data_IF_396325774324
#
_entry.id   IF_396325774324
#
_cell.length_a   1.000
_cell.length_b   1.000
_cell.length_c   1.000
_cell.angle_alpha   90.00
_cell.angle_beta   90.00
_cell.angle_gamma   90.00
#
_symmetry.space_group_name_H-M   'P 1'
#
loop_
_entity.id
_entity.type
_entity.pdbx_description
1 polymer ?
#
# COMPACT_ATOMS: atom_id res chain seq x y z
N UNK A 1 -7.13 -7.10 15.49
CA UNK A 1 -8.53 -7.35 16.47
C UNK A 1 -9.35 -5.64 16.50
N UNK A 2 -9.31 -4.83 17.44
CA UNK A 2 -9.97 -3.74 17.86
C UNK A 2 -10.43 -2.96 16.28
N UNK A 3 -9.42 -2.74 15.87
CA UNK A 3 -9.48 -1.63 14.75
C UNK A 3 -10.59 -2.32 13.42
N UNK A 4 -10.06 -3.79 13.27
CA UNK A 4 -11.19 -4.90 12.29
C UNK A 4 -12.35 -4.57 12.72
N UNK A 5 -12.38 -5.36 13.86
CA UNK A 5 -14.32 -5.14 14.68
C UNK A 5 -14.69 -4.10 14.55
N UNK A 6 -13.96 -2.59 14.74
CA UNK A 6 -14.79 -1.53 14.54
C UNK A 6 -14.79 -0.85 13.17
N UNK A 7 -14.01 -1.55 12.05
CA UNK A 7 -14.15 -1.05 10.90
C UNK A 7 -15.11 -2.36 10.10
N UNK A 8 -15.25 -3.41 10.58
CA UNK A 8 -16.45 -4.18 10.27
C UNK A 8 -17.68 -3.57 10.75
N UNK A 9 -17.93 -3.09 11.92
CA UNK A 9 -19.31 -2.70 12.64
C UNK A 9 -19.59 -1.25 11.65
N UNK A 10 -18.60 -0.38 11.46
CA UNK A 10 -18.58 0.95 10.82
C UNK A 10 -19.47 0.20 9.36
N UNK A 11 -18.59 -0.19 8.39
CA UNK A 11 -18.74 -0.42 6.73
C UNK A 11 -19.85 -1.38 6.97
N UNK A 12 -20.61 -2.43 7.64
CA UNK A 12 -21.96 -2.76 7.97
C UNK A 12 -22.87 -2.02 8.40
N UNK A 13 -22.57 -0.92 9.45
CA UNK A 13 -23.80 -0.64 10.18
C UNK A 13 -23.84 0.58 9.19
N UNK A 14 -23.92 1.31 8.54
CA UNK A 14 -22.93 3.08 7.87
C UNK A 14 -21.96 3.70 8.68
N UNK A 15 -21.18 4.00 7.74
CA UNK A 15 -20.29 5.39 8.45
C UNK A 15 -21.48 6.26 8.79
N UNK A 16 -21.31 7.10 10.00
CA UNK A 16 -22.56 7.75 10.24
C UNK A 16 -22.23 9.14 9.65
N UNK A 17 -22.97 9.95 8.59
CA UNK A 17 -23.64 11.07 8.78
C UNK A 17 -23.77 11.20 7.86
N UNK A 18 -24.13 11.01 6.49
CA UNK A 18 -24.30 11.20 4.70
C UNK A 18 -23.88 10.04 3.68
N UNK A 19 -23.44 8.93 4.10
CA UNK A 19 -23.44 8.18 2.74
C UNK A 19 -24.28 6.99 2.87
N UNK A 20 -24.66 6.28 1.18
CA UNK A 20 -25.44 5.19 1.31
C UNK A 20 -25.23 4.16 1.73
N UNK A 21 -26.04 3.08 1.58
CA UNK A 21 -25.42 1.45 2.21
C UNK A 21 -24.56 0.79 1.37
N UNK A 22 -23.30 0.48 1.57
CA UNK A 22 -22.49 -0.66 1.12
C UNK A 22 -22.94 -1.69 0.65
N UNK A 23 -22.45 -2.27 -0.41
CA UNK A 23 -22.71 -3.30 -0.73
C UNK A 23 -21.84 -4.16 -0.39
N UNK A 24 -20.57 -3.61 -0.18
CA UNK A 24 -19.23 -4.72 0.47
C UNK A 24 -19.14 -5.75 1.05
N UNK A 25 -19.23 -6.99 0.60
CA UNK A 25 -19.38 -8.29 1.19
C UNK A 25 -18.64 -8.53 2.02
N UNK A 26 -19.23 -8.23 3.32
CA UNK A 26 -18.02 -8.66 4.74
C UNK A 26 -19.61 -9.26 5.70
N UNK A 27 -18.21 -10.60 6.12
CA UNK A 27 -19.56 -11.54 6.95
C UNK A 27 -19.91 -11.11 8.17
N UNK A 28 -21.04 -11.40 8.66
CA UNK A 28 -21.66 -11.00 9.89
C UNK A 28 -20.81 -11.28 10.83
N UNK A 29 -20.46 -9.75 11.70
CA UNK A 29 -19.99 -10.42 13.44
C UNK A 29 -21.09 -11.04 13.94
N UNK A 30 -20.99 -12.04 15.00
CA UNK A 30 -22.28 -12.58 15.46
C UNK A 30 -21.74 -12.11 16.74
N UNK A 31 -20.26 -12.20 17.68
CA UNK A 31 -19.85 -11.85 19.01
C UNK A 31 -18.48 -11.52 18.85
N UNK A 32 -17.96 -11.19 19.54
CA UNK A 32 -16.23 -11.30 19.71
C UNK A 32 -16.16 -11.23 21.24
N UNK A 33 -14.74 -11.47 21.27
CA UNK A 33 -13.99 -10.82 22.83
C UNK A 33 -12.36 -10.35 23.07
N UNK A 34 -12.46 -8.94 23.58
CA UNK A 34 -11.24 -8.68 23.67
C UNK A 34 -10.17 -8.80 24.39
N UNK A 35 -10.81 -10.07 25.62
CA UNK A 35 -10.10 -10.35 27.20
C UNK A 35 -9.74 -11.80 26.43
N UNK A 36 -8.22 -11.63 27.33
CA UNK A 36 -7.83 -12.77 27.49
C UNK A 36 -8.65 -13.87 28.58
N UNK A 37 -9.07 -13.35 29.40
CA UNK A 37 -10.11 -14.07 30.62
C UNK A 37 -11.41 -14.26 29.47
N UNK A 38 -11.72 -14.25 28.54
CA UNK A 38 -12.90 -14.62 27.83
C UNK A 38 -13.20 -15.91 27.89
N UNK A 39 -14.57 -16.94 27.96
CA UNK A 39 -14.99 -17.90 27.58
C UNK A 39 -13.86 -19.43 27.31
N UNK A 40 -13.08 -18.53 26.18
CA UNK A 40 -11.95 -19.51 25.34
C UNK A 40 -10.70 -19.13 25.69
N UNK A 41 -10.83 -18.49 27.22
CA UNK A 41 -9.21 -17.98 27.33
C UNK A 41 -8.70 -17.27 26.82
N UNK A 42 -8.97 -16.38 25.82
CA UNK A 42 -8.14 -15.92 24.46
C UNK A 42 -9.16 -14.65 23.61
N UNK A 43 -8.63 -13.69 23.17
CA UNK A 43 -9.38 -12.76 22.50
C UNK A 43 -10.18 -13.24 21.58
N UNK A 44 -11.18 -13.70 20.92
CA UNK A 44 -11.71 -14.25 19.80
C UNK A 44 -12.46 -13.37 18.75
N UNK A 45 -12.84 -13.45 17.51
CA UNK A 45 -14.16 -12.62 16.85
C UNK A 45 -15.07 -14.42 16.34
N UNK A 46 -16.28 -14.64 16.33
CA UNK A 46 -17.08 -14.83 15.54
C UNK A 46 -17.40 -14.52 14.59
N UNK A 47 -17.17 -14.77 13.32
CA UNK A 47 -18.15 -14.46 11.97
C UNK A 47 -18.88 -15.32 11.36
N UNK A 48 -19.19 -14.80 10.04
CA UNK A 48 -20.10 -15.86 9.36
C UNK A 48 -19.32 -16.38 8.52
N UNK A 49 -19.87 -17.50 8.30
CA UNK A 49 -18.97 -18.68 7.53
C UNK A 49 -19.38 -18.23 5.93
N UNK A 50 -18.50 -17.65 4.98
CA UNK A 50 -18.43 -17.26 3.84
C UNK A 50 -17.99 -18.41 3.32
N UNK A 51 -19.18 -19.30 2.13
CA UNK A 51 -19.11 -20.46 1.39
C UNK A 51 -18.16 -19.82 0.02
N UNK A 52 -17.23 -20.11 0.01
CA UNK A 52 -16.24 -19.84 -1.61
C UNK A 52 -15.06 -20.57 -1.35
N UNK A 53 -13.95 -19.83 -2.20
CA UNK A 53 -12.64 -20.11 -2.56
C UNK A 53 -11.75 -18.83 -2.85
N UNK A 54 -10.83 -19.11 -1.94
CA UNK A 54 -9.77 -17.98 -1.78
C UNK A 54 -9.45 -18.16 -2.94
N UNK A 55 -8.64 -16.70 -3.38
CA UNK A 55 -7.74 -16.33 -4.59
C UNK A 55 -6.22 -16.77 -4.44
N UNK A 56 -6.24 -17.14 -3.49
CA UNK A 56 -4.58 -17.63 -3.56
C UNK A 56 -4.00 -18.22 -4.23
N UNK A 57 -2.66 -18.13 -4.77
CA UNK A 57 -2.54 -18.80 -5.76
C UNK A 57 -3.47 -18.80 -7.63
N UNK A 58 -4.51 -18.20 -7.72
CA UNK A 58 -5.12 -17.72 -8.87
C UNK A 58 -4.14 -17.02 -9.62
N UNK A 59 -4.09 -17.38 -11.25
CA UNK A 59 -3.21 -16.69 -12.02
C UNK A 59 -4.67 -16.07 -12.80
N UNK A 60 -4.66 -14.63 -12.45
CA UNK A 60 -5.70 -13.81 -13.33
C UNK A 60 -5.77 -13.75 -14.48
N UNK A 61 -4.71 -13.71 -14.75
CA UNK A 61 -4.35 -13.46 -16.29
C UNK A 61 -4.11 -14.79 -17.31
N UNK A 62 -4.44 -15.93 -16.76
CA UNK A 62 -4.73 -17.51 -17.24
C UNK A 62 -6.48 -17.58 -17.25
N UNK A 63 -7.32 -16.76 -16.26
CA UNK A 63 -8.80 -16.94 -16.34
C UNK A 63 -9.37 -16.37 -17.92
N UNK A 64 -10.34 -17.20 -17.92
CA UNK A 64 -11.27 -16.72 -19.31
C UNK A 64 -11.77 -15.31 -19.29
N UNK A 65 -11.31 -14.30 -20.10
CA UNK A 65 -11.82 -12.90 -20.28
C UNK A 65 -13.29 -12.68 -19.47
N UNK A 66 -14.29 -12.96 -19.73
CA UNK A 66 -14.90 -12.92 -18.80
C UNK A 66 -15.44 -12.95 -17.56
N UNK A 67 -14.68 -14.22 -16.92
CA UNK A 67 -14.12 -14.02 -15.19
C UNK A 67 -13.33 -13.59 -15.21
N UNK A 68 -12.38 -12.90 -15.73
CA UNK A 68 -11.46 -11.55 -15.33
C UNK A 68 -12.07 -10.68 -15.39
N UNK A 69 -12.76 -10.17 -16.33
CA UNK A 69 -13.48 -8.81 -16.53
C UNK A 69 -14.48 -8.64 -14.95
N UNK A 70 -15.20 -9.97 -14.90
CA UNK A 70 -16.29 -9.63 -13.68
C UNK A 70 -15.75 -9.51 -12.36
N UNK A 71 -14.09 -10.39 -11.92
CA UNK A 71 -13.58 -10.16 -10.96
C UNK A 71 -12.70 -8.72 -10.67
N UNK A 72 -12.09 -8.22 -11.75
CA UNK A 72 -11.76 -7.07 -11.76
C UNK A 72 -13.05 -6.19 -12.03
N UNK A 73 -14.14 -5.55 -12.09
CA UNK A 73 -15.34 -5.50 -12.10
C UNK A 73 -15.68 -5.33 -10.20
N UNK A 74 -15.73 -6.20 -9.96
CA UNK A 74 -16.55 -6.37 -7.95
C UNK A 74 -15.76 -5.81 -7.73
N UNK A 75 -14.22 -5.64 -7.55
CA UNK A 75 -13.05 -5.13 -7.04
C UNK A 75 -13.29 -3.56 -6.99
N UNK A 76 -13.32 -3.15 -8.15
CA UNK A 76 -13.64 -1.91 -9.04
C UNK A 76 -14.95 -1.09 -7.78
N UNK A 77 -15.78 -2.07 -8.12
CA UNK A 77 -16.91 -1.59 -6.71
C UNK A 77 -16.44 -1.68 -5.63
N UNK A 78 -15.79 -2.23 -5.22
CA UNK A 78 -15.64 -2.01 -3.83
C UNK A 78 -14.26 -1.39 -3.77
N UNK A 79 -13.06 -0.77 -4.53
CA UNK A 79 -12.54 0.36 -4.38
C UNK A 79 -13.60 1.87 -4.56
N UNK A 80 -14.59 1.84 -5.53
CA UNK A 80 -15.83 3.09 -5.72
C UNK A 80 -16.37 3.12 -4.36
N UNK A 81 -17.22 1.97 -3.81
CA UNK A 81 -17.66 2.65 -2.36
C UNK A 81 -16.58 2.74 -1.33
N UNK A 82 -15.67 2.48 -0.79
CA UNK A 82 -14.49 3.06 -0.31
C UNK A 82 -13.98 4.09 -0.50
N UNK A 83 -14.02 4.76 -1.58
CA UNK A 83 -13.59 6.09 -1.95
C UNK A 83 -14.55 6.70 -1.23
N UNK A 84 -16.08 6.55 -1.54
CA UNK A 84 -16.68 7.35 -1.34
C UNK A 84 -17.00 7.34 0.16
N UNK A 85 -16.25 7.12 0.93
CA UNK A 85 -16.25 7.57 2.55
C UNK A 85 -15.31 8.13 2.48
N UNK A 86 -15.18 9.85 2.39
CA UNK A 86 -14.50 10.72 2.99
C UNK A 86 -14.52 10.98 4.17
N UNK A 87 -13.44 11.24 4.54
CA UNK A 87 -13.19 12.28 5.88
C UNK A 87 -11.86 13.46 5.79
N UNK A 88 -12.57 14.29 6.73
CA UNK A 88 -11.74 15.58 7.32
C UNK A 88 -10.62 15.30 7.96
N UNK A 89 -9.84 14.79 7.89
CA UNK A 89 -8.74 14.11 9.20
C UNK A 89 -8.35 12.87 8.74
N UNK A 90 -6.87 12.55 9.10
CA UNK A 90 -6.49 11.24 8.88
C UNK A 90 -6.71 10.75 10.20
N UNK A 91 -6.98 9.23 10.37
CA UNK A 91 -7.23 8.43 11.36
C UNK A 91 -7.57 6.65 11.03
N UNK A 92 -8.14 6.16 11.83
CA UNK A 92 -8.68 4.95 11.67
C UNK A 92 -9.80 3.94 12.56
N UNK A 93 -10.49 3.16 12.67
CA UNK A 93 -11.51 3.22 13.22
C UNK A 93 -11.03 2.08 14.56
N UNK A 94 -11.76 2.65 15.49
CA UNK A 94 -10.91 1.55 16.63
C UNK A 94 -12.06 1.25 17.69
N UNK A 95 -12.48 0.48 18.59
CA UNK A 95 -13.89 0.86 19.66
C UNK A 95 -12.92 1.92 20.75
N UNK A 96 -13.93 2.42 21.25
CA UNK A 96 -13.98 3.12 22.66
C UNK A 96 -13.86 1.95 23.88
N UNK A 97 -14.32 2.14 24.98
CA UNK A 97 -14.46 1.21 26.20
C UNK A 97 -15.54 0.98 26.17
N UNK A 98 -16.74 1.50 25.45
CA UNK A 98 -17.87 0.70 25.94
C UNK A 98 -18.35 -0.02 24.70
N UNK A 99 -16.98 -0.24 23.64
CA UNK A 99 -17.24 -1.43 22.65
C UNK A 99 -17.98 -0.53 21.42
N UNK A 100 -18.28 0.47 20.95
CA UNK A 100 -18.86 1.02 20.27
C UNK A 100 -17.75 1.87 19.05
N UNK A 101 -17.86 1.22 17.74
CA UNK A 101 -17.13 2.08 16.90
C UNK A 101 -16.44 3.85 17.05
N UNK A 102 -15.66 4.32 16.92
CA UNK A 102 -14.88 5.63 16.70
C UNK A 102 -13.93 5.93 15.75
N UNK A 103 -13.91 6.69 15.25
CA UNK A 103 -13.08 7.17 14.36
C UNK A 103 -12.25 7.71 15.00
N UNK A 104 -10.75 7.46 15.47
CA UNK A 104 -9.82 7.94 16.37
C UNK A 104 -8.73 8.74 15.44
N UNK A 105 -7.71 9.48 15.77
CA UNK A 105 -6.53 10.12 15.21
C UNK A 105 -5.72 9.22 15.08
N UNK A 106 -6.16 7.98 15.30
CA UNK A 106 -4.74 6.82 15.56
C UNK A 106 -4.33 6.24 13.84
N UNK A 107 -2.88 6.71 14.28
CA UNK A 107 -1.68 5.64 13.06
C UNK A 107 -2.09 4.79 12.64
N UNK A 108 -2.62 5.32 11.03
CA UNK A 108 -2.22 4.23 9.98
C UNK A 108 -1.30 3.05 10.16
N UNK A 109 -1.38 1.80 10.75
CA UNK A 109 -0.53 0.55 10.81
C UNK A 109 -1.01 0.43 9.55
N UNK A 110 -0.11 -0.22 8.55
CA UNK A 110 -0.46 -0.91 7.35
C UNK A 110 0.50 -2.44 7.54
N UNK A 111 -0.59 -3.38 7.03
CA UNK A 111 -0.11 -4.44 7.05
C UNK A 111 1.94 -4.99 6.89
N UNK A 112 1.95 -3.93 6.18
CA UNK A 112 4.16 -3.96 5.93
C UNK A 112 4.41 -3.17 6.76
N UNK A 113 3.89 -2.83 7.43
CA UNK A 113 4.27 -1.67 8.37
C UNK A 113 5.16 -3.24 9.51
N UNK A 114 4.08 -3.97 10.11
CA UNK A 114 4.26 -5.10 10.89
C UNK A 114 4.73 -6.35 10.47
N UNK A 115 4.85 -6.46 9.29
CA UNK A 115 5.73 -7.88 8.01
C UNK A 115 6.98 -7.31 8.70
N UNK A 116 7.47 -6.10 8.80
CA UNK A 116 8.97 -5.47 9.32
C UNK A 116 8.94 -5.73 10.61
N UNK A 117 8.94 -7.21 11.12
CA UNK A 117 8.70 -7.87 12.42
C UNK A 117 9.69 -7.06 13.64
N UNK A 118 10.96 -6.36 13.33
CA UNK A 118 11.64 -5.84 14.20
C UNK A 118 11.58 -4.89 15.16
N UNK A 119 11.03 -3.79 14.25
CA UNK A 119 11.05 -2.24 14.60
C UNK A 119 9.60 -1.70 14.40
N UNK A 120 8.86 -2.53 13.79
CA UNK A 120 8.05 -1.61 13.86
C UNK A 120 6.97 -1.10 15.31
N UNK A 121 6.90 -1.32 16.65
CA UNK A 121 6.27 -1.42 17.81
C UNK A 121 6.83 0.24 18.24
N UNK A 122 8.18 -0.12 18.37
CA UNK A 122 8.82 1.03 19.05
C UNK A 122 8.74 2.58 18.13
N UNK A 123 9.27 2.49 16.96
CA UNK A 123 9.84 3.52 16.34
C UNK A 123 8.19 3.90 15.20
N UNK A 124 7.30 3.12 15.11
CA UNK A 124 5.87 4.12 15.02
C UNK A 124 5.09 4.94 15.57
N UNK A 125 5.95 4.86 16.92
CA UNK A 125 5.17 6.40 17.62
C UNK A 125 5.65 7.27 17.62
N UNK A 126 7.45 7.22 17.23
CA UNK A 126 7.82 8.84 16.97
C UNK A 126 7.67 9.29 15.91
N UNK A 127 7.26 8.84 14.73
CA UNK A 127 7.01 9.79 13.38
C UNK A 127 5.56 9.94 13.67
N UNK A 128 4.89 9.67 14.02
CA UNK A 128 3.21 10.25 13.75
C UNK A 128 2.65 10.85 14.78
N UNK A 129 2.87 12.28 14.11
CA UNK A 129 1.53 13.62 14.59
C UNK A 129 0.45 13.08 14.65
N UNK A 130 0.00 13.85 15.93
CA UNK A 130 -1.81 14.10 15.83
C UNK A 130 -2.35 14.82 14.58
N UNK A 131 -3.11 14.26 13.73
CA UNK A 131 -3.78 14.86 12.82
C UNK A 131 -2.85 15.23 11.55
N UNK A 132 -2.36 14.39 11.31
CA UNK A 132 -1.12 14.77 9.82
C UNK A 132 -2.04 15.29 8.90
N UNK A 133 -1.52 16.50 8.55
CA UNK A 133 -2.13 17.05 6.77
C UNK A 133 -1.62 15.72 5.67
N UNK A 134 -2.60 15.88 4.65
CA UNK A 134 -2.00 15.12 3.49
C UNK A 134 -0.31 15.35 3.68
N UNK A 135 0.45 16.20 3.32
CA UNK A 135 1.66 16.33 3.52
C UNK A 135 2.62 15.76 4.09
N UNK A 136 2.24 15.94 5.44
CA UNK A 136 2.87 15.74 6.57
C UNK A 136 2.80 13.65 6.54
N UNK A 137 1.51 13.10 6.32
CA UNK A 137 1.33 11.86 6.58
C UNK A 137 2.37 10.89 5.18
N UNK A 138 2.44 11.51 4.02
CA UNK A 138 3.21 11.06 2.85
C UNK A 138 4.75 11.29 3.56
N UNK A 139 4.90 12.04 3.65
CA UNK A 139 6.28 12.83 4.67
C UNK A 139 6.59 11.57 5.40
N UNK A 140 6.13 11.47 6.37
CA UNK A 140 6.14 10.36 7.43
C UNK A 140 6.30 8.89 7.12
N UNK A 141 5.83 8.87 5.43
CA UNK A 141 5.58 7.29 5.40
C UNK A 141 7.75 7.02 4.73
N UNK A 142 7.61 8.14 3.70
CA UNK A 142 9.20 8.43 3.20
C UNK A 142 10.05 8.40 4.00
N UNK A 143 9.98 9.17 5.22
CA UNK A 143 11.24 9.03 6.38
C UNK A 143 11.01 7.98 6.99
N UNK A 144 9.93 7.18 7.37
CA UNK A 144 9.66 5.92 7.71
C UNK A 144 10.94 4.59 6.45
N UNK A 145 10.70 4.73 5.86
CA UNK A 145 10.97 3.72 4.78
C UNK A 145 12.43 3.90 4.64
N UNK A 146 13.18 5.09 4.53
CA UNK A 146 14.85 5.65 4.62
C UNK A 146 14.82 5.16 5.79
N UNK A 147 14.30 5.21 7.40
CA UNK A 147 15.03 4.95 8.22
C UNK A 147 14.90 3.39 8.76
N UNK A 148 13.87 2.72 8.41
CA UNK A 148 14.13 1.26 8.58
C UNK A 148 14.92 0.14 7.77
N UNK A 149 15.49 0.81 6.29
CA UNK A 149 16.57 0.39 5.71
C UNK A 149 17.87 0.93 6.35
N UNK A 150 17.76 2.12 7.14
CA UNK A 150 19.39 2.81 7.37
C UNK A 150 19.29 1.96 8.64
N UNK A 151 19.07 1.98 9.89
CA UNK A 151 19.08 1.81 10.90
C UNK A 151 19.01 0.36 11.60
N UNK A 152 17.75 -0.43 11.00
CA UNK A 152 16.80 -1.33 12.31
C UNK A 152 16.79 -2.95 12.02
N UNK A 153 16.95 -3.27 10.44
CA UNK A 153 16.62 -4.70 10.19
C UNK A 153 17.92 -4.81 9.52
N UNK A 154 18.38 -5.93 9.71
CA UNK A 154 19.85 -6.43 8.85
C UNK A 154 19.68 -6.90 7.66
N UNK A 155 18.69 -7.79 7.75
CA UNK A 155 17.76 -8.53 6.63
C UNK A 155 16.90 -7.89 5.24
N UNK A 156 17.03 -5.99 5.48
CA UNK A 156 16.19 -5.51 4.91
C UNK A 156 16.43 -5.33 3.52
N UNK A 157 17.70 -5.86 3.08
CA UNK A 157 18.62 -5.85 1.73
C UNK A 157 18.80 -7.11 1.15
N UNK A 158 18.76 -7.62 -0.34
CA UNK A 158 19.23 -8.83 -0.59
C UNK A 158 20.71 -8.59 -0.65
N UNK A 159 21.23 -7.43 -0.63
CA UNK A 159 22.83 -7.24 -1.54
C UNK A 159 23.13 -5.72 -1.49
N UNK A 160 24.60 -5.01 -1.92
CA UNK A 160 24.58 -3.69 -1.94
C UNK A 160 24.13 -2.91 -2.31
N UNK A 161 24.05 -3.48 -4.08
CA UNK A 161 22.97 -3.75 -5.29
C UNK A 161 21.65 -2.41 -4.93
N UNK A 162 21.40 -3.97 -4.88
CA UNK A 162 19.63 -3.51 -4.07
C UNK A 162 19.41 -2.30 -3.54
N UNK A 163 20.32 -2.13 -2.02
CA UNK A 163 20.25 -1.63 -1.06
C UNK A 163 20.56 0.16 -1.90
N UNK A 164 21.50 -0.19 -3.09
CA UNK A 164 22.00 1.44 -3.64
C UNK A 164 20.36 1.54 -4.57
N UNK A 165 19.80 0.58 -5.32
CA UNK A 165 18.95 0.85 -5.88
C UNK A 165 17.68 1.51 -5.01
N UNK A 166 17.55 0.56 -4.19
CA UNK A 166 16.10 0.98 -3.18
C UNK A 166 16.26 2.49 -2.60
N UNK A 167 18.12 2.55 -2.03
CA UNK A 167 18.36 4.01 -1.54
C UNK A 167 18.03 5.20 -2.44
N UNK A 168 18.89 4.96 -3.58
CA UNK A 168 18.21 5.36 -5.13
C UNK A 168 16.69 6.13 -5.23
N UNK A 169 16.18 4.97 -5.70
CA UNK A 169 14.62 5.08 -5.65
C UNK A 169 13.81 6.24 -4.43
N UNK A 170 14.25 6.10 -3.34
CA UNK A 170 13.25 6.29 -2.13
C UNK A 170 14.07 8.18 -2.47
N UNK A 171 15.45 8.47 -2.52
CA UNK A 171 15.69 10.28 -2.41
C UNK A 171 15.00 10.56 -3.48
N UNK A 172 15.36 10.21 -5.07
CA UNK A 172 14.78 10.62 -6.24
C UNK A 172 13.39 10.71 -6.39
N UNK A 173 12.25 9.66 -5.68
CA UNK A 173 11.05 9.35 -5.93
C UNK A 173 10.60 11.02 -4.96
N UNK A 174 11.19 11.32 -3.56
CA UNK A 174 10.71 12.57 -3.01
C UNK A 174 11.00 13.87 -4.18
N UNK A 175 11.41 13.98 -4.83
CA UNK A 175 11.66 15.24 -6.27
C UNK A 175 9.79 15.05 -6.77
N UNK A 176 9.33 13.64 -7.51
CA UNK A 176 8.28 13.89 -7.44
C UNK A 176 7.08 14.27 -6.16
N UNK A 177 7.23 13.17 -4.95
CA UNK A 177 6.50 13.64 -4.13
C UNK A 177 6.02 15.36 -4.12
N UNK A 178 6.88 16.18 -3.61
CA UNK A 178 6.66 17.21 -3.75
C UNK A 178 5.92 18.19 -4.40
N UNK A 179 5.84 17.43 -6.03
CA UNK A 179 4.88 18.15 -6.77
C UNK A 179 3.50 17.95 -6.51
N UNK A 180 3.34 16.53 -5.75
CA UNK A 180 2.02 16.01 -5.55
C UNK A 180 1.37 16.41 -4.36
N UNK A 181 2.48 16.69 -3.65
CA UNK A 181 2.04 16.87 -2.00
C UNK A 181 1.34 18.60 -2.11
N UNK A 182 0.32 18.69 -2.72
CA UNK A 182 -0.40 20.17 -2.56
C UNK A 182 -1.12 20.73 -1.27
N UNK A 183 -0.63 21.85 -1.07
CA UNK A 183 -1.26 22.00 0.32
C UNK A 183 -2.63 22.02 0.46
N UNK A 184 -3.78 22.30 -0.96
CA UNK A 184 -5.10 22.38 -0.89
C UNK A 184 -5.71 21.13 -0.41
N UNK A 185 -4.60 20.00 -0.65
CA UNK A 185 -5.57 18.56 0.41
C UNK A 185 -5.04 18.45 1.29
N UNK A 186 -4.31 19.18 2.14
CA UNK A 186 -3.61 19.17 3.57
C UNK A 186 -4.78 18.89 4.40
N UNK A 187 -6.48 19.23 3.90
CA UNK A 187 -7.54 18.83 5.08
C UNK A 187 -8.27 17.54 4.27
N UNK A 188 -7.58 17.01 3.23
CA UNK A 188 -8.62 16.01 2.27
C UNK A 188 -9.01 16.76 1.22
N UNK A 189 -9.48 15.58 0.36
CA UNK A 189 -10.40 14.61 1.01
C UNK A 189 -9.56 13.12 1.52
N UNK A 190 -9.58 12.42 2.87
CA UNK A 190 -8.87 11.24 3.04
C UNK A 190 -10.12 10.54 3.10
N UNK A 191 -9.54 9.07 2.13
CA UNK A 191 -10.61 8.05 1.67
C UNK A 191 -10.03 6.53 2.42
N UNK A 192 -11.11 5.67 3.22
CA UNK A 192 -11.03 4.70 3.78
C UNK A 192 -10.37 3.37 2.79
N UNK A 193 -9.28 3.17 3.01
CA UNK A 193 -8.54 2.01 2.36
C UNK A 193 -8.65 0.87 3.54
N UNK A 194 -8.79 -0.30 2.90
CA UNK A 194 -8.57 -1.54 3.39
C UNK A 194 -7.12 -2.29 4.09
N UNK A 195 -6.00 -1.52 3.14
CA UNK A 195 -4.92 -1.55 3.93
C UNK A 195 -4.25 -3.28 3.90
N UNK A 196 -4.89 -3.99 3.63
CA UNK A 196 -4.08 -5.26 3.35
C UNK A 196 -5.07 -6.32 2.43
N UNK A 197 -5.79 -5.58 1.59
CA UNK A 197 -6.60 -6.26 0.09
C UNK A 197 -6.04 -7.23 -0.94
N UNK A 198 -5.59 -8.14 -0.13
CA UNK A 198 -4.59 -9.61 -1.41
C UNK A 198 -5.66 -10.36 -1.50
N UNK A 199 -4.91 -10.94 -2.59
CA UNK A 199 -5.79 -12.40 -2.77
C UNK A 199 -6.58 -13.36 -2.55
N UNK A 200 -5.29 -13.37 -0.79
CA UNK A 200 -6.22 -13.99 0.22
C UNK A 200 -7.83 -13.32 0.82
N UNK A 201 -7.86 -12.23 0.46
CA UNK A 201 -8.85 -11.53 1.49
C UNK A 201 -10.42 -10.88 1.32
N UNK A 202 -10.09 -11.79 -0.36
CA UNK A 202 -11.02 -10.97 -1.52
C UNK A 202 -12.37 -11.92 -1.67
N UNK A 203 -12.26 -13.00 -0.57
CA UNK A 203 -13.45 -13.79 -0.95
C UNK A 203 -14.56 -13.22 -0.28
N UNK A 204 -14.55 -12.25 0.97
CA UNK A 204 -15.68 -11.51 1.61
C UNK A 204 -14.96 -10.39 2.38
N UNK A 205 -13.98 -10.04 1.22
CA UNK A 205 -13.49 -8.75 1.98
C UNK A 205 -13.18 -8.88 3.80
N UNK A 206 -12.20 -10.02 4.14
CA UNK A 206 -11.77 -10.35 5.24
C UNK A 206 -10.80 -9.53 5.69
N UNK A 207 -9.98 -9.75 6.74
CA UNK A 207 -8.72 -8.68 7.49
C UNK A 207 -8.99 -6.97 7.34
N UNK A 208 -9.60 -6.55 7.62
CA UNK A 208 -10.16 -4.87 8.48
C UNK A 208 -8.75 -4.34 9.40
N UNK A 209 -8.18 -5.03 9.50
CA UNK A 209 -7.41 -4.55 11.02
C UNK A 209 -6.50 -3.56 10.64
N UNK A 210 -5.45 -3.42 9.22
CA UNK A 210 -5.10 -3.02 8.87
C UNK A 210 -5.67 -1.59 8.12
N UNK A 211 -7.00 -1.40 7.88
CA UNK A 211 -7.86 -0.36 7.58
C UNK A 211 -7.42 1.13 8.14
N UNK A 212 -7.11 1.98 7.07
CA UNK A 212 -7.30 3.66 8.05
C UNK A 212 -7.80 4.51 6.47
N UNK A 213 -7.68 5.74 6.58
CA UNK A 213 -8.11 6.04 5.72
C UNK A 213 -6.38 7.23 4.91
N UNK A 214 -6.44 7.60 4.08
CA UNK A 214 -5.34 7.17 3.08
C UNK A 214 -5.77 9.08 2.60
N UNK A 215 -4.50 9.86 2.18
CA UNK A 215 -4.89 10.84 0.98
C UNK A 215 -5.32 10.21 -0.16
N UNK A 216 -6.10 11.02 -0.81
CA UNK A 216 -6.69 11.00 -2.11
C UNK A 216 -6.17 12.28 -3.11
N UNK A 217 -6.34 11.95 -4.07
CA UNK A 217 -6.31 13.54 -5.21
C UNK A 217 -7.22 13.19 -6.23
N UNK A 218 -8.38 14.07 -6.05
CA UNK A 218 -9.43 14.17 -7.03
C UNK A 218 -9.26 14.56 -8.47
N UNK A 219 -8.23 14.36 -9.02
CA UNK A 219 -7.62 14.21 -10.49
C UNK A 219 -7.75 13.05 -11.25
N UNK A 220 -8.96 12.74 -11.53
CA UNK A 220 -9.73 11.56 -12.10
C UNK A 220 -10.24 12.10 -13.51
N UNK A 221 -10.50 13.05 -14.13
CA UNK A 221 -11.25 13.39 -15.47
C UNK A 221 -10.28 13.14 -16.42
N UNK A 222 -8.88 12.43 -16.71
CA UNK A 222 -8.27 12.05 -17.25
C UNK A 222 -7.14 11.17 -16.59
N UNK A 223 -7.34 10.11 -16.45
CA UNK A 223 -5.89 9.86 -15.29
C UNK A 223 -4.74 9.31 -16.21
N UNK A 224 -3.99 10.12 -16.18
CA UNK A 224 -2.48 9.51 -17.13
C UNK A 224 -2.14 8.40 -16.76
N UNK A 225 -0.93 7.92 -17.13
CA UNK A 225 -0.35 6.38 -16.71
C UNK A 225 0.48 7.23 -15.51
N UNK A 226 0.76 8.21 -15.46
CA UNK A 226 1.61 8.58 -14.12
C UNK A 226 0.43 8.82 -12.81
N UNK A 227 -0.99 9.27 -13.25
CA UNK A 227 -1.92 9.39 -12.07
C UNK A 227 -2.40 7.83 -11.44
N UNK A 228 -2.22 6.56 -12.64
CA UNK A 228 -2.62 5.64 -12.08
C UNK A 228 -1.37 5.29 -10.99
N UNK A 229 0.04 5.42 -11.11
CA UNK A 229 0.80 4.85 -10.13
C UNK A 229 1.27 6.08 -9.33
N UNK A 230 0.67 7.26 -9.40
CA UNK A 230 -0.01 8.09 -7.99
C UNK A 230 -0.91 7.47 -7.41
N UNK A 231 -2.00 6.63 -7.97
CA UNK A 231 -3.28 6.47 -7.07
C UNK A 231 -2.93 5.36 -6.33
N UNK A 232 -1.87 4.22 -7.24
CA UNK A 232 -1.35 3.29 -6.50
C UNK A 232 -0.27 3.23 -5.34
N UNK A 233 0.44 4.20 -5.49
CA UNK A 233 1.38 4.68 -4.39
C UNK A 233 0.56 5.41 -3.21
N UNK A 234 -0.19 6.10 -3.28
CA UNK A 234 -1.04 6.65 -2.12
C UNK A 234 -1.50 5.93 -1.50
N UNK A 235 -2.18 4.90 -2.32
CA UNK A 235 -3.00 3.37 -1.80
C UNK A 235 -2.06 2.82 -1.24
N UNK A 236 -0.45 2.42 -1.24
CA UNK A 236 0.20 1.39 -0.87
C UNK A 236 2.30 2.41 -1.00
N UNK A 237 1.93 3.22 0.38
CA UNK A 237 2.69 4.37 -0.16
C UNK A 237 4.55 3.43 0.36
N UNK A 238 4.42 2.64 1.00
CA UNK A 238 5.59 1.95 1.47
C UNK A 238 6.05 1.02 -0.10
N UNK A 239 5.58 0.66 -1.49
CA UNK A 239 6.22 0.19 -2.53
C UNK A 239 6.26 1.92 -3.48
N UNK A 240 6.39 2.98 -2.67
CA UNK A 240 6.76 4.26 -3.39
C UNK A 240 8.51 3.87 -4.09
N UNK A 241 9.10 3.44 -3.86
CA UNK A 241 10.50 3.13 -4.13
C UNK A 241 10.68 2.47 -4.97
N UNK A 242 9.72 1.39 -5.03
CA UNK A 242 9.28 0.19 -5.98
C UNK A 242 8.76 0.46 -7.46
N UNK A 243 7.98 1.08 -7.21
CA UNK A 243 6.87 1.89 -8.23
C UNK A 243 7.99 3.68 -8.52
N UNK A 244 8.41 3.59 -8.35
CA UNK A 244 9.36 4.63 -9.45
C UNK A 244 10.60 3.99 -9.79
N UNK A 245 11.06 3.08 -8.93
CA UNK A 245 12.54 2.32 -10.07
C UNK A 245 11.56 1.68 -10.69
N UNK A 246 10.78 0.73 -11.39
CA UNK A 246 9.94 -0.02 -12.15
C UNK A 246 9.33 0.64 -13.34
N UNK A 247 8.46 1.73 -12.59
CA UNK A 247 7.55 2.54 -13.77
C UNK A 247 8.10 4.34 -13.68
N UNK A 248 8.48 4.74 -12.83
CA UNK A 248 9.01 6.16 -13.33
C UNK A 248 9.69 6.63 -13.45
N UNK A 249 10.82 5.97 -12.88
CA UNK A 249 12.53 6.14 -13.15
C UNK A 249 12.74 6.53 -14.75
N UNK A 250 11.97 5.19 -15.06
CA UNK A 250 12.20 5.24 -16.74
C UNK A 250 11.55 6.46 -17.92
N UNK A 251 10.10 6.31 -17.09
CA UNK A 251 9.26 7.50 -17.55
C UNK A 251 9.80 8.71 -18.04
N UNK A 252 10.40 9.42 -16.86
CA UNK A 252 10.90 10.85 -16.57
C UNK A 252 12.04 10.92 -17.19
N UNK A 253 12.81 9.73 -16.84
CA UNK A 253 14.32 10.06 -17.27
C UNK A 253 15.17 9.36 -18.04
N UNK A 254 14.04 8.39 -18.84
CA UNK A 254 15.08 7.39 -19.92
C UNK A 254 15.60 6.01 -19.39
N UNK A 255 16.07 4.89 -20.68
CA UNK A 255 16.57 3.61 -20.03
C UNK A 255 17.84 3.88 -19.01
N UNK A 256 18.83 4.78 -18.72
CA UNK A 256 19.77 4.63 -18.37
C UNK A 256 19.85 4.36 -16.62
N UNK A 257 18.81 4.18 -16.12
CA UNK A 257 18.72 3.98 -14.57
C UNK A 257 20.38 3.56 -13.85
N UNK A 258 20.92 2.96 -14.16
CA UNK A 258 22.61 2.20 -13.51
C UNK A 258 22.94 3.41 -13.46
N UNK A 259 23.26 4.11 -14.67
CA UNK A 259 24.18 5.28 -14.54
C UNK A 259 23.35 6.50 -13.45
N UNK A 260 22.28 6.20 -13.84
CA UNK A 260 21.36 7.61 -12.45
C UNK A 260 21.81 7.30 -11.06
N UNK A 261 21.85 5.59 -10.92
CA UNK A 261 22.56 5.58 -9.61
C UNK A 261 23.54 5.65 -8.97
N UNK A 262 24.76 5.37 -9.95
CA UNK A 262 26.12 5.26 -10.15
C UNK A 262 26.64 6.90 -9.57
N UNK A 263 25.73 7.95 -10.90
CA UNK A 263 25.86 9.09 -10.91
C UNK A 263 25.28 10.12 -9.16
N UNK A 264 24.50 9.53 -9.02
CA UNK A 264 23.48 9.68 -8.02
C UNK A 264 24.31 9.38 -6.31
N UNK A 265 25.41 8.51 -6.33
CA UNK A 265 26.14 8.09 -5.50
C UNK A 265 27.58 8.72 -5.25
N UNK A 266 28.24 9.21 -6.92
CA UNK A 266 28.99 9.86 -6.87
C UNK A 266 29.18 11.53 -6.51
N UNK A 267 28.26 12.09 -6.26
CA UNK A 267 27.74 13.27 -5.61
C UNK A 267 28.21 13.65 -4.26
N UNK A 268 29.10 14.57 -3.83
CA UNK A 268 29.72 14.41 -2.13
C UNK A 268 28.82 14.22 -1.27
N UNK A 269 27.80 14.92 -1.42
CA UNK A 269 26.24 15.17 -0.85
C UNK A 269 25.82 13.85 0.01
N UNK A 270 26.29 12.83 -0.84
CA UNK A 270 25.91 11.10 -0.81
C UNK A 270 27.11 10.74 -0.27
N UNK A 271 27.76 10.81 0.40
CA UNK A 271 28.91 10.25 0.88
C UNK A 271 28.88 9.80 2.35
N UNK A 272 27.69 10.13 3.06
CA UNK A 272 27.31 9.91 4.27
C UNK A 272 26.35 8.52 3.94
N UNK A 273 25.33 8.81 3.47
CA UNK A 273 24.25 7.61 2.74
C UNK A 273 25.04 6.55 2.39
N UNK A 274 26.10 6.52 1.25
CA UNK A 274 27.22 5.45 0.88
C UNK A 274 27.76 4.72 2.14
N UNK A 275 27.88 5.45 2.94
CA UNK A 275 29.09 5.02 3.66
C UNK A 275 28.12 3.50 5.26
N UNK A 276 27.01 4.76 5.15
CA UNK A 276 25.40 3.94 5.82
C UNK A 276 25.46 2.24 5.11
N UNK A 277 25.20 2.74 3.70
CA UNK A 277 25.10 1.46 3.22
C UNK A 277 25.74 0.43 2.81
N UNK A 278 27.25 0.86 2.93
CA UNK A 278 28.67 -0.10 3.01
C UNK A 278 28.21 -0.57 4.00
N UNK A 279 27.49 -0.49 5.46
CA UNK A 279 27.72 -0.97 6.68
C UNK A 279 26.82 -1.56 6.57
N UNK A 280 25.54 -0.90 6.13
CA UNK A 280 24.49 -2.13 5.86
C UNK A 280 24.81 -3.23 5.46
N UNK A 281 25.70 -3.51 4.37
CA UNK A 281 26.00 -5.08 3.81
C UNK A 281 26.52 -5.37 4.66
N UNK A 282 27.86 -4.70 5.21
CA UNK A 282 28.37 -5.95 6.36
C UNK A 282 27.62 -6.28 7.24
N UNK A 283 26.51 -5.58 7.68
CA UNK A 283 26.11 -6.10 8.89
C UNK A 283 25.17 -7.27 8.40
N UNK A 284 24.62 -7.09 7.26
CA UNK A 284 23.78 -8.29 6.45
C UNK A 284 25.13 -9.50 6.29
N UNK A 285 25.98 -9.17 6.12
CA UNK A 285 26.81 -10.72 5.59
C UNK A 285 26.98 -11.54 7.03
N UNK A 286 27.68 -10.40 8.36
CA UNK A 286 27.65 -10.55 9.69
C UNK A 286 26.23 -11.83 9.93
N UNK A 287 25.04 -11.18 9.80
CA UNK A 287 23.27 -11.98 10.08
C UNK A 287 23.32 -13.43 9.26
N UNK A 288 23.90 -13.03 8.23
CA UNK A 288 23.93 -14.46 7.59
C UNK A 288 25.12 -15.65 7.99
N UNK A 289 26.03 -15.31 8.39
CA UNK A 289 26.48 -15.87 9.28
C UNK A 289 26.02 -16.54 10.46
N UNK A 290 25.53 -15.91 11.26
CA UNK A 290 24.50 -15.89 12.70
C UNK A 290 24.12 -17.03 11.92
N UNK A 291 23.09 -16.48 11.27
CA UNK A 291 22.29 -17.29 10.50
C UNK A 291 21.95 -19.05 10.39
N UNK A 292 23.37 -18.76 9.65
CA UNK A 292 24.24 -19.69 8.66
C UNK A 292 24.29 -20.87 10.10
N UNK A 293 25.18 -20.54 11.37
CA UNK A 293 25.86 -20.75 12.89
C UNK A 293 24.34 -21.16 13.48
N UNK A 294 23.61 -20.90 13.55
CA UNK A 294 22.16 -21.58 14.46
C UNK A 294 21.68 -22.43 13.57
N UNK A 295 21.66 -22.72 12.75
CA UNK A 295 20.77 -23.60 11.74
C UNK A 295 19.84 -23.50 10.93
N UNK A 296 19.40 -22.04 10.94
CA UNK A 296 18.08 -20.93 10.78
C UNK A 296 18.15 -21.57 9.56
N UNK A 297 17.29 -22.19 8.80
CA UNK A 297 16.62 -21.83 7.19
C UNK A 297 16.84 -20.50 6.76
N UNK A 298 17.46 -20.25 5.35
CA UNK A 298 17.27 -18.94 4.87
C UNK A 298 15.75 -18.57 4.69
N UNK A 299 15.64 -17.65 4.59
CA UNK A 299 14.34 -17.46 4.05
C UNK A 299 13.79 -17.49 2.71
N UNK A 300 12.97 -18.16 1.98
CA UNK A 300 12.45 -18.34 0.78
C UNK A 300 12.58 -16.85 0.28
N UNK A 301 13.44 -16.55 -0.28
CA UNK A 301 13.33 -15.46 -1.27
C UNK A 301 12.75 -15.86 -2.80
N UNK A 302 10.98 -16.36 -2.97
CA UNK A 302 10.53 -15.93 -4.45
C UNK A 302 11.33 -15.33 -5.25
N UNK A 303 12.10 -16.28 -6.17
CA UNK A 303 12.97 -15.11 -6.71
C UNK A 303 11.57 -14.32 -7.76
N UNK A 304 11.65 -13.56 -7.86
CA UNK A 304 11.15 -12.08 -8.61
C UNK A 304 11.32 -12.86 -9.71
N UNK A 305 10.47 -12.86 -10.89
CA UNK A 305 10.88 -13.84 -12.10
C UNK A 305 11.53 -12.70 -12.93
N UNK A 306 12.82 -13.03 -13.04
CA UNK A 306 13.73 -12.23 -13.72
C UNK A 306 13.40 -11.87 -15.07
N UNK A 307 12.49 -10.86 -15.73
CA UNK A 307 12.11 -10.58 -16.95
C UNK A 307 13.62 -10.13 -17.85
N UNK A 308 13.85 -10.24 -19.03
CA UNK A 308 14.51 -9.82 -19.81
C UNK A 308 14.38 -8.62 -19.98
N UNK A 309 15.33 -7.97 -20.53
CA UNK A 309 14.61 -6.52 -20.89
C UNK A 309 13.48 -6.79 -22.08
N UNK A 310 13.63 -7.36 -22.98
CA UNK A 310 12.91 -7.88 -24.08
C UNK A 310 11.26 -7.90 -23.29
N UNK A 311 11.04 -9.10 -22.54
CA UNK A 311 9.72 -9.30 -21.68
C UNK A 311 9.29 -7.88 -20.63
N UNK A 312 10.30 -7.10 -20.13
CA UNK A 312 9.83 -5.75 -19.97
C UNK A 312 9.46 -4.99 -20.57
N UNK A 313 10.27 -4.69 -22.02
CA UNK A 313 9.55 -3.91 -22.97
C UNK A 313 8.26 -4.34 -23.58
N UNK A 314 7.92 -5.76 -23.43
CA UNK A 314 6.85 -6.13 -23.94
C UNK A 314 5.58 -5.98 -22.81
N UNK A 315 5.87 -6.28 -21.81
CA UNK A 315 5.04 -6.13 -20.80
C UNK A 315 4.85 -4.08 -20.46
N UNK A 316 5.74 -3.60 -20.71
CA UNK A 316 5.42 -1.87 -21.06
C UNK A 316 4.43 -1.67 -22.22
N UNK A 317 4.85 -2.54 -23.29
CA UNK A 317 3.93 -2.40 -24.31
C UNK A 317 2.49 -2.88 -23.63
N UNK A 318 1.83 -3.67 -23.39
CA UNK A 318 1.06 -4.49 -23.13
C UNK A 318 0.04 -3.23 -22.25
N UNK A 319 0.92 -2.90 -21.58
CA UNK A 319 0.39 -1.76 -20.49
C UNK A 319 -0.20 -0.94 -21.26
N UNK A 320 0.63 -0.29 -21.96
CA UNK A 320 0.16 1.13 -22.65
C UNK A 320 -0.74 0.89 -23.99
N UNK A 321 -0.89 -0.56 -24.21
CA UNK A 321 -2.06 -0.93 -24.75
C UNK A 321 -3.45 -0.85 -24.07
N UNK A 322 -3.60 -1.43 -23.25
CA UNK A 322 -4.18 -1.36 -22.25
C UNK A 322 -4.73 -0.11 -21.70
N UNK A 323 -3.88 0.70 -21.58
CA UNK A 323 -3.69 2.43 -22.17
C UNK A 323 -5.05 2.94 -22.65
N UNK A 324 -4.32 2.46 -24.12
CA UNK A 324 -5.07 3.12 -25.48
C UNK A 324 -6.60 2.58 -25.46
N UNK A 325 -7.03 1.41 -24.86
CA UNK A 325 -7.88 0.81 -24.86
C UNK A 325 -8.84 1.32 -23.63
N UNK A 326 -8.26 2.10 -22.84
CA UNK A 326 -8.79 2.60 -22.01
C UNK A 326 -9.19 4.20 -22.10
N UNK A 327 -8.69 4.84 -23.16
CA UNK A 327 -8.72 6.14 -23.90
C UNK A 327 -9.79 5.89 -24.92
N UNK A 328 -9.85 5.05 -25.96
CA UNK A 328 -10.79 4.92 -26.07
C UNK A 328 -12.14 4.35 -25.64
N UNK A 329 -12.16 4.02 -24.58
CA UNK A 329 -13.39 3.88 -23.76
C UNK A 329 -13.98 4.87 -23.19
N UNK A 330 -12.74 5.87 -22.79
CA UNK A 330 -13.54 6.85 -21.87
C UNK A 330 -14.23 7.88 -23.36
N UNK A 331 -13.46 8.02 -24.45
CA UNK A 331 -14.54 8.82 -25.68
C UNK A 331 -15.77 8.17 -26.02
N UNK A 332 -15.76 7.10 -26.12
CA UNK A 332 -16.98 6.74 -26.52
C UNK A 332 -18.06 7.06 -25.25
N UNK A 333 -18.06 6.91 -23.70
CA UNK A 333 -18.40 7.55 -22.76
C UNK A 333 -18.71 8.91 -22.82
N UNK A 334 -18.00 9.78 -23.24
CA UNK A 334 -18.38 10.83 -23.51
C UNK A 334 -18.83 11.57 -24.44
N UNK A 335 -18.89 10.61 -25.49
CA UNK A 335 -20.21 10.60 -26.75
C UNK A 335 -21.19 10.25 -26.63
N UNK A 336 -21.83 9.64 -25.53
CA UNK A 336 -23.23 8.95 -24.66
C UNK A 336 -23.81 9.66 -23.47
N UNK A 337 -23.17 10.79 -23.33
CA UNK A 337 -22.98 11.66 -22.16
C UNK A 337 -23.74 12.87 -22.58
N UNK A 338 -25.34 13.02 -21.87
CA UNK A 338 -26.27 13.66 -22.63
C UNK A 338 -25.71 15.36 -21.72
N UNK A 339 -25.68 16.25 -22.82
CA UNK A 339 -25.10 17.62 -22.26
C UNK A 339 -26.30 18.08 -21.34
N UNK A 340 -25.25 18.71 -20.15
CA UNK A 340 -26.41 19.43 -18.94
C UNK A 340 -27.13 20.59 -19.28
N UNK A 341 -28.77 20.51 -19.21
CA UNK A 341 -28.97 22.02 -19.64
C UNK A 341 -28.71 23.16 -18.58
#
# INVERSE_FOLDING_TARGET
>A
MRSEIATMKAVTLKIGIFAEKTTIPIPQLYAYSLDSKSILGLPYMLLEYVKGNILFGVQLEKLEQEKRELKYSQLADVYIQLHQQQFDRIGAFTLDDDGHWIFADNRPLTADTMSNRSVALIYVAIYLQIRPSHRQSITSIISRNCSSMTYHVRDSVMNEDDARHYLYSIYASRGLWMEWAKPEYDHGPFILIHGDLRQPNIVSILDWEWSHNCACTDQATQATFQDTMIAHVLLKPHYFGSVYWLALDSHFHGSDGEKRVQDFFQLSIRKTELQKLKQKALGLEQFEKERKELGVEAKITLKNQTRTPEEEAELVAQLKELRDIGEQGNRMISLTSPKPK
#
